data_IF_927728580817
#
_entry.id   IF_927728580817
#
_cell.length_a   1.000
_cell.length_b   1.000
_cell.length_c   1.000
_cell.angle_alpha   90.00
_cell.angle_beta   90.00
_cell.angle_gamma   90.00
#
_symmetry.space_group_name_H-M   'P 1'
#
loop_
_entity.id
_entity.type
_entity.pdbx_description
1 polymer ?
#
# COMPACT_ATOMS: atom_id res chain seq x y z
N UNK A 1 -20.25 15.59 -21.47
CA UNK A 1 -20.48 16.15 -20.06
C UNK A 1 -21.03 14.63 -19.15
N UNK A 2 -20.11 14.37 -18.11
CA UNK A 2 -20.78 13.40 -17.39
C UNK A 2 -19.32 13.40 -16.60
N UNK A 3 -19.16 13.81 -14.95
CA UNK A 3 -18.11 13.94 -15.06
C UNK A 3 -17.82 13.41 -13.61
N UNK A 4 -19.01 12.30 -13.17
CA UNK A 4 -19.33 11.59 -12.25
C UNK A 4 -19.60 10.00 -12.53
N UNK A 5 -19.31 9.23 -12.25
CA UNK A 5 -19.65 7.48 -12.79
C UNK A 5 -20.21 6.74 -11.62
N UNK A 6 -20.40 6.95 -10.12
CA UNK A 6 -20.42 6.54 -8.90
C UNK A 6 -20.51 7.68 -7.89
N UNK A 7 -21.40 7.27 -6.63
CA UNK A 7 -21.27 8.02 -5.74
C UNK A 7 -20.89 7.27 -4.32
N UNK A 8 -20.55 7.24 -3.08
CA UNK A 8 -20.30 6.52 -2.03
C UNK A 8 -19.90 7.37 -1.03
N UNK A 9 -19.73 6.69 0.37
CA UNK A 9 -19.58 7.24 1.17
C UNK A 9 -18.49 6.27 2.06
N UNK A 10 -17.71 6.96 2.78
CA UNK A 10 -17.19 6.06 4.02
C UNK A 10 -17.07 6.58 5.30
N UNK A 11 -17.35 5.48 6.25
CA UNK A 11 -17.19 5.53 8.00
C UNK A 11 -15.70 5.05 8.48
N UNK A 12 -15.07 5.68 8.75
CA UNK A 12 -14.00 4.80 9.91
C UNK A 12 -14.08 5.78 11.07
N UNK A 13 -14.01 4.43 11.85
CA UNK A 13 -14.17 4.35 13.39
C UNK A 13 -12.59 3.36 14.00
N UNK A 14 -12.07 4.22 14.74
CA UNK A 14 -11.05 3.60 15.24
C UNK A 14 -10.68 4.21 17.06
N UNK A 15 -10.65 2.99 17.65
CA UNK A 15 -10.53 2.77 19.16
C UNK A 15 -9.49 2.27 19.51
N UNK A 16 -8.48 3.24 20.43
CA UNK A 16 -7.12 2.77 20.59
C UNK A 16 -7.63 2.33 22.41
N UNK A 17 -6.87 1.39 23.20
CA UNK A 17 -6.77 1.42 24.70
C UNK A 17 -5.38 1.30 24.91
N UNK A 18 -5.26 2.12 26.57
CA UNK A 18 -3.61 2.22 27.03
C UNK A 18 -2.71 0.82 26.92
N UNK A 19 -3.65 -0.26 27.04
CA UNK A 19 -3.30 -1.57 27.08
C UNK A 19 -2.59 -1.74 25.50
N UNK A 20 -2.40 -0.91 24.80
CA UNK A 20 -1.85 -0.75 23.30
C UNK A 20 -2.42 -1.81 22.32
N UNK A 21 -3.95 -2.05 22.65
CA UNK A 21 -4.62 -3.20 21.32
C UNK A 21 -5.31 -1.72 20.83
N UNK A 22 -5.68 -1.92 19.75
CA UNK A 22 -6.18 -1.03 18.63
C UNK A 22 -7.31 -1.89 17.71
N UNK A 23 -8.70 -1.08 17.98
CA UNK A 23 -9.40 -1.85 16.98
C UNK A 23 -10.05 -0.75 15.55
N UNK A 24 -10.15 -1.54 14.59
CA UNK A 24 -10.39 -0.40 13.13
C UNK A 24 -11.91 -0.94 12.96
N UNK A 25 -12.64 -0.13 12.98
CA UNK A 25 -13.66 -0.26 11.49
C UNK A 25 -13.54 0.83 10.44
N UNK A 26 -14.11 -0.36 9.23
CA UNK A 26 -14.54 0.70 8.53
C UNK A 26 -16.10 0.20 7.66
N UNK A 27 -16.30 0.92 6.89
CA UNK A 27 -17.79 0.88 6.54
C UNK A 27 -17.51 1.68 5.02
N UNK A 28 -17.53 0.84 3.99
CA UNK A 28 -17.43 2.07 2.66
C UNK A 28 -19.17 1.26 1.44
N UNK A 29 -19.51 2.20 0.92
CA UNK A 29 -20.97 1.97 0.17
C UNK A 29 -20.33 2.87 -1.02
N UNK A 30 -20.10 2.07 -2.01
CA UNK A 30 -20.44 2.50 -3.61
C UNK A 30 -21.84 2.01 -4.08
N UNK A 31 -22.20 2.92 -4.70
CA UNK A 31 -23.23 2.77 -5.83
C UNK A 31 -22.72 3.62 -7.05
N UNK A 32 -23.46 3.24 -8.21
CA UNK A 32 -22.92 2.81 -9.66
C UNK A 32 -23.85 3.94 -9.96
N UNK A 33 -23.99 4.94 -10.95
CA UNK A 33 -24.81 6.30 -10.99
C UNK A 33 -26.00 5.95 -11.93
N UNK A 34 -26.95 6.00 -11.22
CA UNK A 34 -28.00 5.09 -11.73
C UNK A 34 -29.22 4.16 -11.68
N UNK A 35 -28.29 3.18 -10.94
CA UNK A 35 -28.88 1.86 -10.48
C UNK A 35 -28.61 1.78 -8.98
N UNK A 36 -29.34 2.28 -8.13
CA UNK A 36 -29.11 2.39 -6.46
C UNK A 36 -28.97 0.54 -5.96
N UNK A 37 -30.13 -0.24 -6.88
CA UNK A 37 -29.74 -1.60 -6.84
C UNK A 37 -28.43 -2.21 -7.12
N UNK A 38 -27.85 -1.87 -7.43
CA UNK A 38 -26.67 -2.16 -7.63
C UNK A 38 -24.91 -2.12 -6.58
N UNK A 39 -25.32 -1.52 -5.57
CA UNK A 39 -24.89 -0.75 -4.70
C UNK A 39 -23.95 -1.78 -4.04
N UNK A 40 -22.92 -2.06 -3.99
CA UNK A 40 -21.39 -2.65 -3.18
C UNK A 40 -21.13 -2.33 -1.52
N UNK A 41 -21.73 -2.48 -0.78
CA UNK A 41 -21.43 -2.45 0.50
C UNK A 41 -19.64 -3.17 0.90
N UNK A 42 -18.71 -2.58 1.69
CA UNK A 42 -17.85 -3.02 2.37
C UNK A 42 -17.64 -3.15 3.46
N UNK A 43 -17.56 -3.85 4.28
CA UNK A 43 -17.17 -4.09 5.78
C UNK A 43 -15.91 -4.64 6.28
N UNK A 44 -14.96 -3.03 6.68
CA UNK A 44 -13.61 -3.73 6.98
C UNK A 44 -13.54 -3.46 8.73
N UNK A 45 -12.87 -4.70 9.34
CA UNK A 45 -12.40 -5.05 10.45
C UNK A 45 -10.49 -5.53 10.99
N UNK A 46 -10.39 -4.31 11.09
CA UNK A 46 -8.92 -4.21 11.77
C UNK A 46 -8.50 -4.15 13.39
N UNK A 47 -7.81 -5.32 13.91
CA UNK A 47 -7.58 -5.85 14.91
C UNK A 47 -5.84 -5.53 15.07
N UNK A 48 -5.23 -4.46 15.69
CA UNK A 48 -4.12 -4.83 16.32
C UNK A 48 -4.09 -4.85 17.42
N UNK A 49 -2.45 -5.41 17.91
CA UNK A 49 -2.24 -4.87 19.65
C UNK A 49 -0.70 -5.02 19.26
N UNK A 50 0.37 -3.80 20.15
CA UNK A 50 1.16 -3.45 19.98
C UNK A 50 1.44 -3.27 21.58
N UNK A 51 2.82 -4.37 21.81
CA UNK A 51 3.18 -4.57 23.19
C UNK A 51 4.88 -4.43 23.08
N UNK A 52 5.59 -4.18 24.54
CA UNK A 52 6.52 -3.85 24.40
C UNK A 52 7.61 -4.78 25.04
N UNK A 53 8.03 -5.95 25.08
CA UNK A 53 8.66 -6.96 25.69
C UNK A 53 10.43 -6.88 26.10
N UNK A 54 10.87 -5.50 25.53
CA UNK A 54 12.00 -5.12 25.98
C UNK A 54 12.08 -3.39 26.06
N UNK A 55 12.94 -3.03 26.83
CA UNK A 55 12.68 -1.39 26.66
C UNK A 55 13.01 -1.01 25.48
N UNK A 56 11.80 -0.37 24.57
CA UNK A 56 11.98 0.56 23.21
C UNK A 56 11.76 -0.24 21.86
N UNK A 57 11.78 -1.68 22.47
CA UNK A 57 11.61 -2.44 21.28
C UNK A 57 9.78 -2.82 21.23
N UNK A 58 9.06 -3.03 20.70
CA UNK A 58 7.97 -2.85 20.40
C UNK A 58 7.67 -4.30 19.38
N UNK A 59 6.29 -5.23 20.03
CA UNK A 59 5.81 -6.38 18.57
C UNK A 59 5.04 -5.75 18.60
N UNK A 60 3.93 -5.47 17.27
CA UNK A 60 2.66 -5.62 17.02
C UNK A 60 2.33 -6.82 15.98
N UNK A 61 0.84 -7.24 16.21
CA UNK A 61 0.45 -8.04 15.42
C UNK A 61 -0.71 -7.30 15.01
N UNK A 62 -1.18 -7.87 14.01
CA UNK A 62 -1.77 -7.02 12.98
C UNK A 62 -3.10 -8.65 12.17
N UNK A 63 -4.74 -8.02 12.69
CA UNK A 63 -5.38 -9.05 11.70
C UNK A 63 -6.17 -7.97 10.76
N UNK A 64 -6.25 -7.92 9.88
CA UNK A 64 -7.29 -7.03 8.97
C UNK A 64 -7.96 -7.92 8.06
N UNK A 65 -9.59 -7.96 7.98
CA UNK A 65 -10.37 -8.55 6.95
C UNK A 65 -11.68 -7.42 6.52
N UNK A 66 -11.52 -7.48 5.19
CA UNK A 66 -12.28 -7.33 4.56
C UNK A 66 -13.60 -7.59 3.87
N UNK A 67 -14.81 -7.43 4.20
CA UNK A 67 -15.93 -8.28 3.48
C UNK A 67 -16.44 -7.53 2.69
N UNK A 68 -17.09 -7.89 1.27
CA UNK A 68 -17.85 -7.46 0.87
C UNK A 68 -19.58 -8.24 0.50
N UNK A 69 -20.28 -7.21 0.65
CA UNK A 69 -21.78 -7.88 0.21
C UNK A 69 -22.53 -6.83 -0.58
N UNK A 70 -22.94 -7.84 -1.29
CA UNK A 70 -23.69 -7.36 -2.43
C UNK A 70 -25.32 -6.83 -2.61
N UNK A 71 -25.96 -6.47 -3.17
CA UNK A 71 -27.34 -5.91 -3.50
C UNK A 71 -28.09 -6.90 -2.64
N UNK A 72 -27.53 -8.47 -2.07
CA UNK A 72 -28.57 -9.19 -1.73
C UNK A 72 -28.08 -9.75 -0.59
N UNK A 73 -27.20 -9.05 0.20
CA UNK A 73 -26.64 -9.13 1.33
C UNK A 73 -25.75 -10.07 2.04
N UNK A 74 -25.41 -11.06 0.39
CA UNK A 74 -24.21 -12.02 0.73
C UNK A 74 -23.04 -11.94 0.67
N UNK A 75 -22.55 -12.16 2.01
CA UNK A 75 -21.22 -12.00 2.46
C UNK A 75 -19.88 -12.79 1.98
N UNK A 76 -19.26 -12.07 1.21
CA UNK A 76 -17.87 -12.65 0.92
C UNK A 76 -17.05 -12.31 1.36
N UNK A 77 -16.02 -12.76 1.81
CA UNK A 77 -14.48 -12.43 2.17
C UNK A 77 -13.73 -12.30 0.63
N UNK A 78 -13.47 -10.32 1.05
CA UNK A 78 -12.95 -9.45 0.07
C UNK A 78 -10.93 -9.69 -0.09
N UNK A 79 -10.85 -9.77 1.72
CA UNK A 79 -9.47 -9.54 2.15
C UNK A 79 -8.86 -10.52 3.15
N UNK A 80 -8.27 -10.79 3.44
CA UNK A 80 -7.63 -11.24 4.92
C UNK A 80 -6.60 -11.05 4.98
N UNK A 81 -5.79 -10.08 6.17
CA UNK A 81 -4.40 -10.61 6.09
C UNK A 81 -3.59 -10.85 7.77
N UNK A 82 -3.10 -11.35 8.21
CA UNK A 82 -2.36 -11.69 9.25
C UNK A 82 -1.23 -10.59 9.28
N UNK A 83 -0.90 -10.20 10.39
CA UNK A 83 0.58 -9.82 9.80
C UNK A 83 1.16 -9.41 11.84
N UNK A 84 2.44 -9.55 11.43
CA UNK A 84 3.27 -8.82 12.24
C UNK A 84 4.32 -8.07 12.38
N UNK A 85 4.86 -7.33 13.11
CA UNK A 85 5.71 -6.21 13.06
C UNK A 85 6.46 -5.97 14.31
N UNK A 86 7.86 -5.56 14.23
CA UNK A 86 8.88 -5.59 15.51
C UNK A 86 9.80 -4.44 14.68
N UNK A 87 9.65 -3.39 15.83
CA UNK A 87 10.28 -2.02 15.78
C UNK A 87 10.93 -1.46 16.77
N UNK A 88 11.49 -0.47 16.53
CA UNK A 88 12.77 0.50 17.47
C UNK A 88 12.21 1.92 16.91
N UNK A 89 11.83 2.53 17.85
CA UNK A 89 11.72 4.24 17.74
C UNK A 89 12.65 4.74 18.23
N UNK A 90 13.96 4.64 19.04
CA UNK A 90 14.35 5.25 19.82
C UNK A 90 16.02 4.30 19.63
N UNK A 91 16.86 5.70 19.44
CA UNK A 91 18.44 5.17 19.04
C UNK A 91 18.97 5.21 17.72
N UNK A 92 18.29 3.70 17.63
CA UNK A 92 18.53 3.10 15.81
C UNK A 92 17.14 2.53 15.35
N UNK A 93 16.65 3.38 15.04
CA UNK A 93 15.05 3.21 14.63
C UNK A 93 15.10 1.98 13.41
N UNK A 94 14.07 0.93 13.33
CA UNK A 94 14.30 -0.18 12.42
C UNK A 94 12.71 -0.85 12.35
N UNK A 95 12.17 -1.27 11.59
CA UNK A 95 10.75 -2.20 11.45
C UNK A 95 11.39 -3.25 10.64
N UNK A 96 10.66 -4.28 11.05
CA UNK A 96 10.42 -5.42 10.18
C UNK A 96 8.68 -5.96 10.35
N UNK A 97 8.26 -6.61 8.77
CA UNK A 97 7.23 -6.63 9.04
C UNK A 97 7.02 -7.90 8.38
N UNK A 98 6.18 -8.65 8.65
CA UNK A 98 5.94 -10.05 7.47
C UNK A 98 3.94 -10.22 7.44
N UNK A 99 3.83 -9.86 6.48
CA UNK A 99 1.98 -9.81 6.12
C UNK A 99 1.55 -10.82 5.26
N UNK A 100 1.36 -12.33 5.37
CA UNK A 100 0.62 -13.12 4.63
C UNK A 100 -0.86 -12.54 4.62
N UNK A 101 -1.20 -12.52 3.32
CA UNK A 101 -3.09 -11.83 2.91
C UNK A 101 -3.59 -13.41 2.03
N UNK A 102 -4.57 -12.91 2.30
CA UNK A 102 -5.46 -13.93 1.42
C UNK A 102 -6.85 -12.97 0.55
N UNK A 103 -6.73 -13.47 -0.63
CA UNK A 103 -7.67 -11.67 -1.07
C UNK A 103 -8.56 -12.46 -2.01
N UNK A 104 -9.52 -12.03 -2.97
CA UNK A 104 -10.30 -12.53 -3.85
C UNK A 104 -9.79 -11.64 -5.34
N UNK A 105 -9.20 -11.62 -6.01
CA UNK A 105 -8.99 -11.34 -7.60
C UNK A 105 -9.61 -10.33 -8.42
N UNK A 106 -9.63 -9.41 -7.89
CA UNK A 106 -10.99 -8.33 -8.57
C UNK A 106 -10.96 -8.06 -9.77
N UNK A 107 -9.59 -7.96 -10.94
CA UNK A 107 -9.55 -7.48 -12.15
C UNK A 107 -10.40 -8.63 -12.92
N UNK A 108 -11.24 -9.92 -12.21
CA UNK A 108 -12.06 -10.62 -12.84
C UNK A 108 -13.73 -10.38 -12.72
N UNK A 109 -13.73 -9.03 -12.08
CA UNK A 109 -15.47 -8.84 -11.33
C UNK A 109 -16.38 -8.92 -12.42
N UNK A 110 -16.57 -9.78 -13.40
CA UNK A 110 -17.77 -9.81 -13.79
C UNK A 110 -18.72 -10.41 -12.86
N UNK A 111 -19.94 -10.03 -13.23
CA UNK A 111 -21.22 -10.44 -12.35
C UNK A 111 -21.27 -12.20 -11.77
N UNK A 112 -20.53 -12.60 -12.16
CA UNK A 112 -20.91 -14.37 -12.11
C UNK A 112 -19.38 -14.36 -11.49
N UNK A 113 -19.23 -14.48 -9.88
CA UNK A 113 -18.10 -14.66 -9.22
C UNK A 113 -17.53 -15.96 -9.24
N UNK A 114 -16.60 -16.75 -10.01
CA UNK A 114 -16.38 -18.06 -10.44
C UNK A 114 -15.82 -18.43 -8.95
N UNK A 115 -15.56 -19.51 -8.58
CA UNK A 115 -15.25 -20.48 -7.40
C UNK A 115 -13.53 -20.10 -7.25
N UNK A 116 -12.99 -19.86 -8.28
CA UNK A 116 -11.29 -19.97 -8.45
C UNK A 116 -10.20 -18.67 -8.29
N UNK A 117 -11.38 -17.62 -7.93
CA UNK A 117 -10.30 -16.34 -7.79
C UNK A 117 -9.59 -15.86 -6.30
N UNK A 118 -9.67 -17.02 -5.35
CA UNK A 118 -8.20 -16.84 -4.75
C UNK A 118 -6.77 -16.46 -4.95
N UNK A 119 -6.42 -15.58 -4.62
CA UNK A 119 -5.18 -15.22 -4.44
C UNK A 119 -4.29 -15.19 -2.85
N UNK A 120 -3.03 -15.71 -2.64
CA UNK A 120 -2.33 -15.56 -2.08
C UNK A 120 -1.13 -14.86 -2.09
N UNK A 121 -0.72 -14.06 -1.13
CA UNK A 121 0.59 -12.90 -0.95
C UNK A 121 0.84 -13.40 0.46
N UNK A 122 2.24 -13.01 0.35
CA UNK A 122 3.12 -12.73 1.67
C UNK A 122 4.22 -11.46 1.38
N UNK A 123 3.94 -10.75 2.38
CA UNK A 123 4.56 -9.34 1.97
C UNK A 123 5.79 -9.74 3.24
N UNK A 124 6.99 -8.93 2.97
CA UNK A 124 7.72 -9.00 3.77
C UNK A 124 8.69 -6.88 3.68
N UNK A 125 8.36 -6.95 4.70
CA UNK A 125 9.00 -5.35 4.71
C UNK A 125 10.18 -5.14 5.82
N UNK A 126 11.00 -4.40 5.36
CA UNK A 126 12.11 -3.87 6.41
C UNK A 126 12.03 -1.91 6.49
N UNK A 127 13.06 -1.45 7.40
CA UNK A 127 13.34 -0.45 7.44
C UNK A 127 14.36 -0.09 8.54
N UNK A 128 15.66 0.31 7.95
CA UNK A 128 16.51 0.41 9.06
C UNK A 128 17.16 2.14 8.52
N UNK A 129 17.80 3.02 9.95
CA UNK A 129 18.83 4.05 9.81
C UNK A 129 19.91 3.51 9.94
N UNK A 130 21.20 3.35 9.42
CA UNK A 130 22.04 2.89 8.83
C UNK A 130 22.73 4.16 9.10
N UNK A 131 22.82 5.46 8.85
CA UNK A 131 23.10 6.62 9.85
C UNK A 131 22.08 7.92 9.90
N UNK A 132 21.42 7.23 10.71
CA UNK A 132 19.92 8.14 11.33
C UNK A 132 20.69 9.72 11.54
N UNK A 133 21.64 9.98 12.30
CA UNK A 133 21.84 11.54 12.31
C UNK A 133 22.03 12.34 10.79
N UNK A 134 22.69 11.48 9.58
CA UNK A 134 22.25 12.19 8.26
C UNK A 134 20.76 12.15 7.45
N UNK A 135 19.63 11.74 8.06
CA UNK A 135 18.45 11.63 7.61
C UNK A 135 18.46 10.32 6.88
N UNK A 136 19.29 9.21 6.76
CA UNK A 136 19.73 8.07 5.83
C UNK A 136 18.71 7.10 6.07
N UNK A 137 17.65 6.78 5.33
CA UNK A 137 16.83 5.44 6.13
C UNK A 137 16.83 4.51 4.91
N UNK A 138 17.00 3.28 4.79
CA UNK A 138 16.95 2.10 3.98
C UNK A 138 15.33 1.80 3.98
N UNK A 139 14.48 1.54 3.18
CA UNK A 139 13.24 0.64 2.89
C UNK A 139 13.97 -0.62 1.78
N UNK A 140 13.03 -1.80 2.18
CA UNK A 140 12.76 -2.85 1.31
C UNK A 140 11.32 -3.59 1.40
N UNK A 141 10.78 -3.33 0.66
CA UNK A 141 9.15 -4.30 0.58
C UNK A 141 9.87 -5.53 -0.90
N UNK A 142 9.55 -6.59 -0.25
CA UNK A 142 9.28 -7.93 -0.96
C UNK A 142 8.11 -8.59 -0.77
N UNK A 143 7.27 -9.12 -1.81
CA UNK A 143 6.04 -9.45 -1.75
C UNK A 143 6.38 -10.85 -2.90
N UNK A 144 5.72 -11.73 -2.48
CA UNK A 144 5.33 -12.79 -3.10
C UNK A 144 3.84 -13.73 -3.76
N UNK A 145 3.40 -13.48 -4.73
CA UNK A 145 1.89 -13.71 -4.92
C UNK A 145 1.68 -15.04 -5.45
N UNK A 146 2.22 -16.26 -5.71
CA UNK A 146 2.06 -17.57 -6.23
C UNK A 146 0.22 -17.41 -6.62
N UNK A 147 0.47 -17.84 -8.47
CA UNK A 147 -0.21 -18.72 -9.09
C UNK A 147 -1.38 -17.11 -9.54
N UNK A 148 -1.01 -15.69 -9.47
CA UNK A 148 -1.27 -15.02 -10.27
C UNK A 148 -1.34 -14.34 -11.77
N UNK A 149 -2.19 -14.53 -12.35
CA UNK A 149 -2.11 -13.90 -13.62
C UNK A 149 -1.19 -12.64 -13.45
N UNK A 150 -1.77 -11.83 -12.56
CA UNK A 150 -1.44 -10.21 -12.51
C UNK A 150 -0.72 -9.76 -11.02
N UNK A 151 -0.04 -8.93 -11.52
CA UNK A 151 0.48 -8.70 -9.91
C UNK A 151 -0.77 -7.51 -9.49
N UNK A 152 -1.10 -7.92 -7.89
CA UNK A 152 -1.95 -7.90 -7.19
C UNK A 152 -1.53 -6.53 -6.72
N UNK A 153 -1.50 -5.32 -6.85
CA UNK A 153 -1.17 -4.43 -5.84
C UNK A 153 -2.36 -3.81 -4.90
N UNK A 154 -1.27 -3.87 -3.63
CA UNK A 154 -1.98 -3.17 -2.43
C UNK A 154 -1.37 -1.73 -2.42
N UNK A 155 -2.43 -1.10 -1.47
CA UNK A 155 -2.37 0.59 -1.03
C UNK A 155 -1.07 0.82 -0.81
N UNK A 156 -0.12 0.03 0.03
CA UNK A 156 1.04 0.27 0.20
C UNK A 156 2.12 -0.03 -0.38
N UNK A 157 2.11 -0.71 -1.74
CA UNK A 157 2.83 -0.57 -2.62
C UNK A 157 3.26 0.38 -3.47
N UNK A 158 4.37 1.33 -3.28
CA UNK A 158 4.82 2.27 -3.52
C UNK A 158 5.38 2.04 -4.75
N UNK A 159 4.48 1.51 -5.93
CA UNK A 159 4.87 1.06 -7.21
C UNK A 159 4.64 1.87 -8.01
N UNK A 160 5.60 2.70 -7.95
CA UNK A 160 6.19 3.77 -9.01
C UNK A 160 5.98 3.18 -10.80
N UNK A 161 6.31 1.93 -10.74
CA UNK A 161 6.27 1.39 -11.63
C UNK A 161 4.41 1.51 -12.83
N UNK A 162 4.63 2.35 -13.81
CA UNK A 162 4.14 2.55 -15.01
C UNK A 162 3.36 2.01 -15.39
N UNK A 163 2.37 1.63 -15.41
CA UNK A 163 1.59 0.52 -16.19
C UNK A 163 1.95 -0.59 -16.96
N UNK A 164 0.94 -1.68 -16.79
CA UNK A 164 1.23 -2.81 -18.37
C UNK A 164 2.51 -3.83 -18.16
N UNK A 165 2.61 -4.45 -17.12
CA UNK A 165 2.95 -5.95 -17.31
C UNK A 165 1.54 -6.71 -17.77
N UNK A 166 1.40 -6.83 -18.87
CA UNK A 166 0.44 -7.74 -19.16
C UNK A 166 1.21 -9.15 -19.65
N UNK A 167 1.20 -10.08 -18.37
CA UNK A 167 1.57 -11.25 -18.47
C UNK A 167 0.49 -11.96 -19.31
N UNK A 168 1.19 -12.57 -20.70
CA UNK A 168 -0.04 -13.51 -20.81
C UNK A 168 -0.47 -14.89 -19.74
N UNK A 169 -1.74 -15.32 -19.77
CA UNK A 169 -2.28 -15.83 -19.00
C UNK A 169 -1.37 -17.25 -18.54
N UNK A 170 -0.28 -17.67 -17.50
CA UNK A 170 -0.18 -18.63 -17.61
C UNK A 170 0.08 -18.78 -16.44
N UNK A 171 -0.12 -19.58 -15.58
CA UNK A 171 -0.05 -20.18 -13.98
C UNK A 171 1.28 -19.21 -13.20
N UNK A 172 1.41 -18.54 -13.25
CA UNK A 172 2.76 -17.86 -12.88
C UNK A 172 2.99 -16.92 -11.66
N UNK A 173 3.81 -17.61 -10.83
CA UNK A 173 4.12 -16.78 -9.45
C UNK A 173 4.72 -14.83 -10.05
N UNK A 174 4.32 -14.11 -8.92
CA UNK A 174 5.03 -12.81 -9.19
C UNK A 174 5.60 -12.49 -8.07
N UNK A 175 7.24 -12.11 -8.18
CA UNK A 175 7.75 -11.50 -7.22
C UNK A 175 7.45 -9.96 -7.42
N UNK A 176 6.96 -9.05 -6.03
CA UNK A 176 7.43 -7.59 -6.41
C UNK A 176 8.67 -7.36 -5.71
N UNK A 177 9.81 -6.58 -5.71
CA UNK A 177 11.13 -6.01 -4.56
C UNK A 177 11.24 -4.54 -5.34
N UNK A 178 10.80 -3.83 -4.14
CA UNK A 178 11.24 -2.49 -3.87
C UNK A 178 12.23 -1.93 -2.79
N UNK A 179 13.47 -1.52 -3.46
CA UNK A 179 14.43 -0.89 -2.72
C UNK A 179 14.11 0.89 -2.51
N UNK A 180 14.19 1.69 -1.63
CA UNK A 180 14.17 2.96 -1.48
C UNK A 180 15.69 2.98 -0.19
N UNK A 181 16.46 4.03 -1.19
CA UNK A 181 17.45 4.90 -0.05
C UNK A 181 16.90 6.18 0.07
N UNK A 182 16.55 6.59 0.91
CA UNK A 182 16.75 7.69 1.78
C UNK A 182 17.66 8.20 2.11
N UNK A 183 18.35 9.49 1.41
CA UNK A 183 19.57 10.62 2.18
C UNK A 183 18.76 11.79 2.25
N UNK A 184 18.11 12.06 2.36
CA UNK A 184 17.62 13.47 2.92
C UNK A 184 16.23 13.87 2.99
N UNK A 185 15.66 14.13 4.34
CA UNK A 185 14.85 13.75 4.95
C UNK A 185 14.62 15.36 5.91
N UNK A 186 13.87 16.51 5.40
CA UNK A 186 13.84 17.10 6.13
C UNK A 186 11.99 17.48 6.82
N UNK A 187 12.14 17.88 8.33
CA UNK A 187 10.78 18.48 7.94
C UNK A 187 10.96 20.49 8.23
N UNK A 188 10.08 20.50 7.21
CA UNK A 188 10.81 21.77 6.19
C UNK A 188 10.03 23.04 7.20
N UNK A 189 8.39 23.02 7.83
CA UNK A 189 8.02 23.81 8.12
C UNK A 189 7.73 25.10 7.55
N UNK A 190 7.71 24.73 6.01
CA UNK A 190 8.02 25.89 4.84
C UNK A 190 6.18 26.16 4.99
N UNK A 191 5.83 27.21 4.51
CA UNK A 191 4.51 27.27 4.53
C UNK A 191 4.44 28.28 3.35
N UNK A 192 3.39 27.99 2.64
CA UNK A 192 3.54 28.25 0.55
C UNK A 192 3.01 29.49 0.72
N UNK A 193 1.82 28.76 1.46
CA UNK A 193 0.50 29.89 1.74
C UNK A 193 -0.24 29.55 3.10
N UNK A 194 -1.02 30.44 3.96
CA UNK A 194 -1.49 30.13 5.05
C UNK A 194 -2.18 28.77 5.21
N UNK A 195 -3.14 28.01 3.85
CA UNK A 195 -3.77 27.31 4.13
C UNK A 195 -2.68 25.93 4.00
N UNK A 196 -1.44 26.35 3.00
CA UNK A 196 -0.58 24.85 2.80
C UNK A 196 0.73 25.33 3.44
N UNK A 197 0.81 24.09 4.45
CA UNK A 197 2.33 23.96 4.91
C UNK A 197 3.02 22.42 4.44
N UNK A 198 4.26 22.88 4.05
CA UNK A 198 5.36 21.89 3.48
C UNK A 198 5.64 21.02 5.26
N UNK A 199 4.88 19.67 5.30
CA UNK A 199 5.93 19.26 6.91
C UNK A 199 6.72 18.16 6.87
N UNK A 200 6.96 17.83 5.78
CA UNK A 200 8.11 16.61 5.46
C UNK A 200 8.32 16.57 3.74
N UNK A 201 10.02 16.73 3.87
CA UNK A 201 10.33 15.94 2.18
C UNK A 201 10.88 15.28 2.34
N UNK A 202 11.25 14.19 1.39
CA UNK A 202 12.22 13.18 1.64
C UNK A 202 12.72 12.95 -0.03
N UNK A 203 13.49 12.98 -0.16
CA UNK A 203 14.34 12.55 -1.73
C UNK A 203 15.11 11.30 -1.56
N UNK A 204 15.28 10.92 -2.51
CA UNK A 204 16.27 9.48 -2.49
C UNK A 204 15.90 8.47 -3.79
N UNK A 205 16.85 7.72 -3.76
CA UNK A 205 17.20 6.61 -5.47
C UNK A 205 15.92 5.23 -4.75
N UNK A 206 15.49 4.78 -5.98
CA UNK A 206 14.40 3.34 -5.89
C UNK A 206 15.33 2.78 -6.45
N UNK A 207 14.75 1.62 -6.96
CA UNK A 207 14.95 0.05 -7.46
C UNK A 207 13.70 -0.63 -6.78
N UNK A 208 12.93 -0.74 -8.52
CA UNK A 208 11.45 -1.77 -8.25
C UNK A 208 12.05 -3.04 -8.89
N UNK A 209 11.28 -3.93 -9.18
CA UNK A 209 12.10 -5.24 -10.11
C UNK A 209 11.05 -6.03 -9.88
N UNK A 210 10.19 -6.84 -10.38
CA UNK A 210 9.22 -7.61 -11.14
C UNK A 210 9.70 -8.58 -11.44
N UNK A 211 9.60 -10.01 -10.99
CA UNK A 211 9.67 -11.03 -11.13
C UNK A 211 8.26 -11.78 -11.47
N UNK A 212 8.44 -12.79 -13.08
CA UNK A 212 7.82 -13.55 -13.17
C UNK A 212 8.90 -15.71 -12.85
N UNK A 213 8.24 -16.15 -12.04
CA UNK A 213 9.13 -17.65 -11.50
C UNK A 213 8.90 -18.57 -12.78
N UNK A 214 8.05 -18.17 -14.50
CA UNK A 214 8.27 -18.98 -14.74
C UNK A 214 9.74 -19.14 -16.01
N UNK A 215 10.75 -18.50 -15.44
CA UNK A 215 11.91 -18.81 -16.07
C UNK A 215 12.03 -18.59 -17.74
N UNK A 216 11.02 -17.98 -18.12
CA UNK A 216 11.08 -17.41 -19.70
C UNK A 216 11.45 -15.82 -20.00
N UNK A 217 11.22 -14.98 -19.13
CA UNK A 217 10.64 -13.20 -19.08
C UNK A 217 12.23 -13.27 -18.49
N UNK A 218 12.62 -12.01 -18.86
CA UNK A 218 13.35 -10.77 -18.02
C UNK A 218 12.47 -10.28 -17.33
N UNK A 219 13.17 -10.08 -15.79
CA UNK A 219 12.51 -9.31 -15.24
C UNK A 219 12.63 -7.92 -15.41
N UNK A 220 11.37 -6.89 -15.36
CA UNK A 220 11.41 -5.66 -15.76
C UNK A 220 11.86 -4.93 -14.03
N UNK A 221 12.64 -4.11 -14.47
CA UNK A 221 13.69 -3.81 -13.84
C UNK A 221 13.81 -2.05 -13.98
N UNK A 222 13.37 -1.35 -12.99
CA UNK A 222 13.47 0.21 -12.98
C UNK A 222 14.30 0.68 -11.83
N UNK A 223 14.82 1.50 -12.31
CA UNK A 223 16.24 1.96 -11.35
C UNK A 223 15.59 4.06 -11.55
N UNK A 224 15.41 4.15 -10.32
CA UNK A 224 15.06 5.87 -10.82
C UNK A 224 15.45 6.73 -9.33
N UNK A 225 15.20 8.09 -9.49
CA UNK A 225 15.09 9.29 -8.41
C UNK A 225 13.08 9.58 -8.10
N UNK A 226 13.00 9.68 -6.80
CA UNK A 226 12.36 10.01 -5.72
C UNK A 226 12.06 11.54 -5.32
N UNK A 227 10.97 11.75 -5.32
CA UNK A 227 10.88 12.72 -4.02
C UNK A 227 9.36 11.85 -3.44
N UNK A 228 9.36 13.03 -1.85
CA UNK A 228 7.78 12.25 -1.01
C UNK A 228 7.91 13.91 -0.50
N UNK A 229 6.80 14.27 -0.02
CA UNK A 229 6.37 15.70 0.01
C UNK A 229 4.63 15.36 1.02
N UNK A 230 5.03 15.56 2.08
CA UNK A 230 4.11 15.72 3.24
C UNK A 230 3.38 17.41 3.43
N UNK A 231 2.17 17.69 2.77
CA UNK A 231 1.85 18.90 2.70
C UNK A 231 0.25 18.93 3.53
N UNK A 232 0.16 19.65 4.46
CA UNK A 232 -1.14 19.56 5.66
C UNK A 232 -1.41 20.99 4.85
N UNK A 233 -2.93 20.65 5.58
CA UNK A 233 -4.05 22.00 5.16
C UNK A 233 -4.64 22.51 6.05
N UNK A 234 -4.09 23.78 6.69
CA UNK A 234 -4.15 24.47 7.69
C UNK A 234 -4.73 23.52 8.92
N UNK A 235 -3.72 22.25 9.39
CA UNK A 235 -4.11 21.69 10.64
C UNK A 235 -4.87 20.23 10.26
N UNK A 236 -5.70 20.78 9.64
CA UNK A 236 -7.15 19.92 9.20
C UNK A 236 -7.28 18.47 8.78
N UNK A 237 -6.42 18.28 7.48
CA UNK A 237 -5.90 17.46 6.65
C UNK A 237 -4.93 17.70 5.99
N UNK A 238 -4.21 16.75 5.76
CA UNK A 238 -2.82 16.22 5.25
C UNK A 238 -3.12 15.63 4.03
N UNK A 239 -1.92 15.64 3.01
CA UNK A 239 -1.75 14.61 1.70
C UNK A 239 -0.71 14.36 1.51
N UNK A 240 0.66 13.39 1.14
CA UNK A 240 1.61 13.33 0.27
C UNK A 240 1.02 13.40 -1.16
N UNK A 241 2.19 14.22 -1.52
CA UNK A 241 2.75 14.01 -3.02
C UNK A 241 4.15 13.35 -3.21
N UNK A 242 3.88 12.60 -4.15
CA UNK A 242 5.25 11.00 -4.81
C UNK A 242 5.63 11.94 -5.72
N UNK A 243 6.20 11.92 -5.90
CA UNK A 243 6.73 12.02 -7.70
C UNK A 243 8.19 11.15 -7.77
N UNK A 244 8.10 10.62 -8.99
CA UNK A 244 9.51 9.93 -9.59
C UNK A 244 9.62 9.61 -10.58
N UNK A 245 11.01 9.70 -11.15
CA UNK A 245 11.65 9.36 -12.15
C UNK A 245 12.75 8.38 -12.51
N UNK A 246 12.64 7.23 -13.54
CA UNK A 246 13.36 6.53 -13.59
C UNK A 246 13.61 5.26 -14.88
N UNK A 247 14.52 4.74 -14.76
CA UNK A 247 14.60 4.44 -16.48
C UNK A 247 14.27 2.62 -16.32
N UNK A 248 12.93 1.97 -17.46
CA UNK A 248 13.00 1.06 -17.84
C UNK A 248 14.27 0.15 -18.57
N UNK A 249 14.77 -0.63 -18.06
CA UNK A 249 15.40 -1.41 -18.54
C UNK A 249 15.62 -2.17 -19.10
N UNK A 250 14.05 -2.75 -19.17
CA UNK A 250 12.88 -4.12 -20.19
C UNK A 250 13.57 -3.63 -21.21
N UNK A 251 12.16 -2.66 -21.77
CA UNK A 251 11.97 -1.75 -22.57
C UNK A 251 12.57 -0.23 -23.37
N UNK A 252 13.90 -0.51 -22.78
CA UNK A 252 15.05 1.22 -22.64
C UNK A 252 14.52 2.42 -22.64
N UNK A 253 13.94 2.49 -21.95
CA UNK A 253 12.57 3.67 -21.79
C UNK A 253 12.12 4.76 -20.62
N UNK A 254 12.48 5.92 -20.39
CA UNK A 254 12.55 6.77 -19.45
C UNK A 254 10.80 6.53 -18.77
N UNK A 255 10.95 6.46 -17.34
CA UNK A 255 9.49 6.48 -16.90
C UNK A 255 9.18 7.71 -15.80
N UNK A 256 7.98 7.87 -15.97
CA UNK A 256 7.77 8.98 -14.75
C UNK A 256 6.56 9.14 -14.50
N UNK A 257 6.07 9.28 -12.72
CA UNK A 257 5.12 8.74 -12.41
C UNK A 257 4.86 9.80 -10.92
N UNK A 258 3.70 10.36 -10.96
CA UNK A 258 3.00 11.42 -10.26
C UNK A 258 1.85 10.36 -9.08
N UNK A 259 2.13 10.87 -8.02
CA UNK A 259 1.01 10.02 -7.01
C UNK A 259 0.43 10.91 -5.69
N UNK A 260 -0.83 11.39 -5.59
CA UNK A 260 -1.49 12.13 -4.87
C UNK A 260 -1.92 10.80 -3.65
N UNK A 261 -1.76 11.15 -2.55
CA UNK A 261 -2.61 10.42 -1.43
C UNK A 261 -2.88 11.31 -0.25
N UNK A 262 -4.33 11.39 -0.49
CA UNK A 262 -4.71 11.87 0.81
C UNK A 262 -4.74 11.56 2.42
N UNK A 263 -5.02 11.91 3.24
CA UNK A 263 -5.19 11.31 4.38
C UNK A 263 -6.03 12.08 5.14
N UNK A 264 -7.04 11.52 5.18
CA UNK A 264 -8.39 11.96 5.70
C UNK A 264 -8.77 11.08 7.50
#
# INVERSE_FOLDING_TARGET
SNIFNSFGGDFFSSLHFSSGFETKLSYNYRSPYGDLNQASHYVGLGLSWTFSPLKQVFFKSLFTAELLSDADFREKALFSQLGFSLFNTKDKPYQFSIEPSVFYNTAKLSPEFTKNNLGLTLSFFSKVHPFSNLGFSLTQLMRYTPFAEEAALFYNDGFRAIYDYSSQPNNKSIALSQLNLYWYTKNTGFTAMEAFKLEALSLGLFTDALYDFSFQNHPLFIVGLFSKQEISLAGLSSFNLETSVGWDFEHTQPKASLRFVSQF
#
